data_IF_548755113784
#
_entry.id   IF_548755113784
#
_cell.length_a   1.000
_cell.length_b   1.000
_cell.length_c   1.000
_cell.angle_alpha   90.00
_cell.angle_beta   90.00
_cell.angle_gamma   90.00
#
_symmetry.space_group_name_H-M   'P 1'
#
loop_
_entity.id
_entity.type
_entity.pdbx_description
1 polymer ?
#
# COMPACT_ATOMS: atom_id res chain seq x y z
N UNK A 1 0.89 14.29 10.45
CA UNK A 1 0.05 13.62 11.45
C UNK A 1 0.46 12.35 11.90
N UNK A 2 -0.15 11.94 12.75
CA UNK A 2 0.45 10.63 12.62
C UNK A 2 -0.56 9.16 12.64
N UNK A 3 -0.26 8.06 11.79
CA UNK A 3 -0.96 7.34 11.62
C UNK A 3 -1.33 5.98 11.98
N UNK A 4 -2.09 5.26 11.75
CA UNK A 4 -1.77 3.47 12.48
C UNK A 4 -0.51 2.78 12.03
N UNK A 5 -0.50 2.70 10.76
CA UNK A 5 0.57 2.18 10.33
C UNK A 5 2.45 2.89 11.13
N UNK A 6 2.08 4.19 11.52
CA UNK A 6 3.49 5.14 12.19
C UNK A 6 3.67 4.09 13.43
N UNK A 7 2.40 4.09 14.47
CA UNK A 7 2.39 3.54 15.53
C UNK A 7 2.53 2.15 15.95
N UNK A 8 1.62 1.37 14.69
CA UNK A 8 2.48 -0.31 14.54
C UNK A 8 3.88 -0.52 14.12
N UNK A 9 4.22 0.60 13.36
CA UNK A 9 5.90 0.08 13.11
C UNK A 9 6.56 0.23 14.03
N UNK A 10 6.16 1.20 14.89
CA UNK A 10 7.31 1.53 16.36
C UNK A 10 6.90 0.11 17.74
N UNK A 11 5.38 -0.39 17.45
CA UNK A 11 5.66 -1.34 18.38
C UNK A 11 6.01 -2.86 18.10
N UNK A 12 5.98 -2.97 16.86
CA UNK A 12 6.53 -4.06 15.94
C UNK A 12 7.82 -3.86 16.30
N UNK A 13 8.93 -2.92 15.83
CA UNK A 13 10.16 -2.78 16.40
C UNK A 13 10.90 -2.88 17.34
N UNK A 14 9.64 -2.47 18.54
CA UNK A 14 10.19 -3.05 20.06
C UNK A 14 10.47 -4.48 20.83
N UNK A 15 9.48 -5.18 19.63
CA UNK A 15 9.32 -6.64 19.97
C UNK A 15 9.01 -7.23 21.53
N UNK A 16 8.55 -6.37 22.21
CA UNK A 16 8.47 -6.06 24.14
C UNK A 16 7.05 -5.56 23.99
N UNK A 17 6.41 -5.63 25.31
CA UNK A 17 5.24 -4.60 25.59
C UNK A 17 5.70 -3.29 26.00
N UNK A 18 4.67 -2.09 25.19
CA UNK A 18 5.61 -1.06 25.41
C UNK A 18 4.39 -0.25 25.41
N UNK A 19 4.72 1.55 26.58
CA UNK A 19 3.77 2.13 27.02
C UNK A 19 3.47 3.04 26.35
N UNK A 20 1.73 3.82 26.42
CA UNK A 20 1.78 4.65 25.25
C UNK A 20 2.66 5.99 25.12
N UNK A 21 2.86 6.04 26.29
CA UNK A 21 4.08 7.39 26.51
C UNK A 21 5.42 7.14 25.74
N UNK A 22 5.75 5.57 25.58
CA UNK A 22 7.34 5.64 24.72
C UNK A 22 7.06 5.76 23.22
N UNK A 23 5.72 5.13 23.26
CA UNK A 23 4.99 5.58 21.55
C UNK A 23 5.04 6.49 21.00
N UNK A 24 4.90 7.27 21.68
CA UNK A 24 4.54 9.04 21.59
C UNK A 24 6.19 9.96 21.50
N UNK A 25 7.24 9.09 22.66
CA UNK A 25 8.78 9.79 22.59
C UNK A 25 9.06 9.03 21.26
N UNK A 26 9.13 8.19 21.06
CA UNK A 26 9.58 7.37 20.30
C UNK A 26 9.41 7.83 18.62
N UNK A 27 7.80 8.57 18.23
CA UNK A 27 7.45 9.63 17.12
C UNK A 27 8.02 10.44 17.52
N UNK A 28 8.74 10.71 18.30
CA UNK A 28 9.10 12.16 18.59
C UNK A 28 8.00 13.14 18.73
N UNK A 29 6.85 12.71 18.89
CA UNK A 29 5.32 13.89 19.23
C UNK A 29 5.61 14.34 20.67
N UNK A 30 4.75 15.20 20.82
CA UNK A 30 4.50 15.75 22.50
C UNK A 30 3.55 15.01 23.14
N UNK A 31 3.39 15.16 24.60
CA UNK A 31 2.40 14.72 25.04
C UNK A 31 1.11 14.72 24.98
N UNK A 32 0.67 15.93 23.94
CA UNK A 32 -0.86 15.78 23.69
C UNK A 32 -1.11 15.09 22.97
N UNK A 33 -0.19 14.69 22.11
CA UNK A 33 -0.67 13.55 20.87
C UNK A 33 -1.09 12.06 21.92
N UNK A 34 -0.55 12.13 23.25
CA UNK A 34 -0.80 11.16 23.88
C UNK A 34 -2.53 10.08 24.31
N UNK A 35 -2.95 11.19 24.13
CA UNK A 35 -5.12 10.51 23.46
C UNK A 35 -4.87 10.02 22.37
N UNK A 36 -4.37 10.57 21.50
CA UNK A 36 -5.15 10.19 19.63
C UNK A 36 -3.71 8.67 19.85
N UNK A 37 -2.64 8.68 20.13
CA UNK A 37 -2.08 7.65 19.96
C UNK A 37 -2.79 5.83 20.95
N UNK A 38 -2.83 6.67 22.27
CA UNK A 38 -3.48 5.51 23.12
C UNK A 38 -5.07 4.96 22.88
N UNK A 39 -5.96 5.60 21.74
CA UNK A 39 -6.26 5.51 21.10
C UNK A 39 -6.13 4.38 19.74
N UNK A 40 -5.37 4.98 19.05
CA UNK A 40 -4.86 3.94 17.83
C UNK A 40 -3.88 2.85 18.22
N UNK A 41 -3.38 2.45 19.64
CA UNK A 41 -3.27 1.53 19.73
C UNK A 41 -3.99 0.38 20.51
N UNK A 42 -5.39 0.71 21.13
CA UNK A 42 -6.74 0.44 21.32
C UNK A 42 -7.74 -0.10 19.97
N UNK A 43 -7.15 0.45 18.86
CA UNK A 43 -8.02 0.28 17.35
C UNK A 43 -7.28 -1.29 16.91
N UNK A 44 -5.48 -0.73 17.24
CA UNK A 44 -4.62 -2.03 16.73
C UNK A 44 -5.02 -3.29 17.09
N UNK A 45 -5.77 -3.31 18.55
CA UNK A 45 -5.46 -4.59 20.08
C UNK A 45 -6.85 -4.78 18.51
N UNK A 46 -8.27 -4.22 18.71
CA UNK A 46 -9.41 -4.21 18.10
C UNK A 46 -9.24 -4.81 16.48
N UNK A 47 -8.26 -4.79 15.70
CA UNK A 47 -7.93 -5.36 14.60
C UNK A 47 -7.40 -6.49 14.50
N UNK A 48 -6.38 -6.84 16.14
CA UNK A 48 -5.64 -8.48 16.05
C UNK A 48 -4.28 -8.22 15.46
N UNK A 49 -4.08 -6.56 15.50
CA UNK A 49 -2.48 -7.06 15.29
C UNK A 49 -1.44 -6.38 16.38
N UNK A 50 -2.33 -5.72 17.31
CA UNK A 50 -1.38 -5.90 19.00
C UNK A 50 -2.34 -6.82 20.23
N UNK A 51 -1.77 -6.80 20.78
CA UNK A 51 -2.13 -7.27 22.36
C UNK A 51 -2.00 -6.17 23.43
N UNK A 52 -3.15 -6.60 24.55
CA UNK A 52 -2.77 -5.20 25.38
C UNK A 52 -2.78 -6.41 26.74
N UNK A 53 -1.59 -6.08 27.48
CA UNK A 53 -1.41 -6.41 29.09
C UNK A 53 -1.45 -5.08 29.86
N UNK A 54 -2.38 -5.14 31.04
CA UNK A 54 -2.45 -4.05 31.34
C UNK A 54 -2.79 -2.42 30.47
N UNK A 55 -1.57 -1.88 30.89
CA UNK A 55 -1.80 -0.33 30.17
C UNK A 55 -0.60 -0.43 29.37
N UNK A 56 0.07 -1.67 29.03
CA UNK A 56 1.03 -1.85 27.94
C UNK A 56 0.58 -2.47 26.72
N UNK A 57 0.83 -2.46 25.75
CA UNK A 57 0.72 -2.61 24.30
C UNK A 57 1.95 -3.40 23.18
N UNK A 58 1.79 -4.98 23.00
CA UNK A 58 2.64 -5.59 22.28
C UNK A 58 2.16 -6.02 20.85
N UNK A 59 2.95 -6.39 20.06
CA UNK A 59 2.44 -7.08 18.54
C UNK A 59 2.07 -8.65 19.14
N UNK A 60 0.74 -8.28 18.57
CA UNK A 60 0.33 -9.90 18.33
C UNK A 60 0.74 -10.87 16.93
N UNK A 61 2.22 -11.69 17.10
CA UNK A 61 2.71 -12.64 16.30
C UNK A 61 1.33 -13.35 15.54
N UNK A 62 1.11 -12.80 14.36
CA UNK A 62 0.13 -13.36 12.99
C UNK A 62 0.78 -13.02 11.40
N UNK A 63 0.57 -13.83 10.92
CA UNK A 63 0.96 -14.05 9.45
C UNK A 63 0.36 -12.42 8.83
N UNK A 64 -0.62 -11.65 9.56
CA UNK A 64 -1.24 -11.07 9.07
C UNK A 64 -0.03 -9.90 9.68
N UNK A 65 -0.14 -9.58 11.12
CA UNK A 65 1.49 -8.64 11.39
C UNK A 65 2.48 -8.62 10.72
N UNK A 66 2.82 -10.41 10.34
CA UNK A 66 4.45 -10.01 10.24
C UNK A 66 4.19 -9.05 8.40
N UNK A 67 3.10 -9.90 7.36
CA UNK A 67 2.52 -9.50 6.10
C UNK A 67 2.51 -7.61 6.22
N UNK A 68 1.88 -7.41 7.40
CA UNK A 68 1.78 -5.62 7.44
C UNK A 68 3.58 -4.80 7.32
N UNK A 69 4.20 -5.42 8.70
CA UNK A 69 5.31 -5.34 8.81
C UNK A 69 6.07 -5.33 7.28
N UNK A 70 5.83 -6.29 6.90
CA UNK A 70 6.62 -6.46 5.51
C UNK A 70 6.11 -5.37 4.40
N UNK A 71 5.58 -4.99 4.33
CA UNK A 71 4.79 -4.10 3.42
C UNK A 71 5.42 -3.13 3.99
N UNK A 72 5.19 -2.50 4.99
CA UNK A 72 5.72 -1.10 5.71
C UNK A 72 7.22 -0.92 4.90
N UNK A 73 8.21 -1.96 5.57
CA UNK A 73 9.41 -1.94 5.36
C UNK A 73 9.95 -2.05 4.05
N UNK A 74 9.37 -2.95 3.06
CA UNK A 74 9.32 -2.71 1.93
C UNK A 74 9.19 -1.02 1.20
N UNK A 75 8.05 -0.27 1.51
CA UNK A 75 7.73 0.55 1.31
C UNK A 75 9.12 1.42 1.56
N UNK A 76 9.19 1.73 3.27
CA UNK A 76 10.36 2.37 3.94
C UNK A 76 11.34 2.47 3.00
N UNK A 77 12.23 1.26 2.84
CA UNK A 77 13.49 0.95 2.23
C UNK A 77 13.55 1.42 0.47
N UNK A 78 12.03 1.31 0.21
CA UNK A 78 12.18 2.10 -1.44
C UNK A 78 11.71 3.44 -1.37
N UNK A 79 11.74 4.28 -0.39
CA UNK A 79 10.95 5.78 -0.26
C UNK A 79 9.72 5.73 -0.80
N UNK A 80 8.40 5.20 -0.61
CA UNK A 80 7.33 4.61 -0.80
C UNK A 80 6.35 5.16 0.04
N UNK A 81 5.73 6.02 0.20
CA UNK A 81 4.57 6.59 1.29
C UNK A 81 3.86 5.58 1.80
N UNK A 82 4.18 4.51 2.82
CA UNK A 82 3.22 3.55 2.46
C UNK A 82 1.83 3.29 2.75
N UNK A 83 1.86 4.74 3.73
CA UNK A 83 0.08 5.77 4.09
C UNK A 83 -0.94 5.43 2.58
N UNK A 84 0.21 5.15 2.06
CA UNK A 84 -0.50 5.80 0.46
C UNK A 84 -1.05 4.72 -0.06
N UNK A 85 -0.13 3.51 0.27
CA UNK A 85 -0.62 1.84 -0.73
C UNK A 85 -0.91 1.42 0.10
N UNK A 86 -1.02 1.15 1.59
CA UNK A 86 -2.10 0.68 2.69
C UNK A 86 -3.30 1.65 2.94
N UNK A 87 -3.59 2.21 2.13
CA UNK A 87 -5.02 2.46 1.40
C UNK A 87 -6.22 1.47 1.07
N UNK A 88 -6.99 0.79 1.86
CA UNK A 88 -7.93 -0.07 1.49
C UNK A 88 -8.64 0.20 0.11
N UNK A 89 -9.02 1.60 0.07
CA UNK A 89 -9.59 1.87 -1.37
C UNK A 89 -8.65 1.88 -2.69
N UNK A 90 -7.15 2.37 -2.37
CA UNK A 90 -6.82 2.06 -3.28
C UNK A 90 -6.42 0.65 -4.10
N UNK A 91 -6.81 -0.14 -3.05
CA UNK A 91 -5.85 -1.76 -2.69
C UNK A 91 -7.57 -2.26 -3.98
N UNK A 92 -8.37 -2.08 -3.20
CA UNK A 92 -9.71 -2.50 -4.55
C UNK A 92 -9.67 -1.84 -5.83
N UNK A 93 -9.45 -0.59 -6.08
CA UNK A 93 -8.90 -0.44 -7.55
C UNK A 93 -8.25 -0.87 -7.80
N UNK A 94 -7.01 -1.27 -7.17
CA UNK A 94 -5.77 -2.00 -8.06
C UNK A 94 -6.36 -3.80 -8.31
N UNK A 95 -7.20 -4.20 -7.20
CA UNK A 95 -7.90 -5.73 -7.26
C UNK A 95 -8.83 -5.41 -8.32
N UNK A 96 -10.12 -4.60 -9.12
CA UNK A 96 -10.53 -4.49 -9.80
C UNK A 96 -9.97 -4.06 -11.25
N UNK A 97 -8.77 -3.23 -11.21
CA UNK A 97 -8.02 -2.97 -12.35
C UNK A 97 -6.81 -4.47 -12.91
N UNK A 98 -6.61 -4.85 -12.12
CA UNK A 98 -5.93 -6.53 -12.02
C UNK A 98 -7.17 -7.54 -12.96
N UNK A 99 -8.28 -7.28 -13.24
CA UNK A 99 -9.47 -8.18 -13.86
C UNK A 99 -9.64 -7.31 -15.31
N UNK A 100 -8.80 -6.26 -15.53
CA UNK A 100 -8.81 -5.82 -16.49
C UNK A 100 -7.23 -5.97 -17.50
N UNK A 101 -7.38 -6.17 -18.61
CA UNK A 101 -6.32 -5.97 -19.71
C UNK A 101 -5.82 -4.52 -19.94
N UNK A 102 -7.00 -3.66 -20.03
CA UNK A 102 -6.49 -2.42 -20.49
C UNK A 102 -7.48 -1.82 -19.21
N UNK A 103 -6.80 -0.40 -18.46
CA UNK A 103 -7.60 0.85 -17.54
C UNK A 103 -7.44 2.07 -18.42
N UNK A 104 -8.57 2.01 -18.35
CA UNK A 104 -9.60 3.16 -18.78
C UNK A 104 -10.52 3.84 -18.10
N UNK A 105 -10.64 5.25 -18.16
CA UNK A 105 -11.03 5.98 -16.88
C UNK A 105 -13.36 5.33 -17.21
N UNK A 106 -13.51 5.11 -18.81
CA UNK A 106 -15.02 4.44 -19.02
C UNK A 106 -15.13 3.30 -18.74
N UNK A 107 -14.12 2.30 -17.93
CA UNK A 107 -14.39 0.86 -17.76
C UNK A 107 -14.17 0.57 -16.10
N UNK A 108 -14.03 1.78 -15.17
CA UNK A 108 -13.82 1.66 -14.22
C UNK A 108 -15.00 2.59 -13.58
N UNK A 109 -15.84 2.29 -12.25
CA UNK A 109 -16.98 3.23 -11.53
C UNK A 109 -15.98 3.88 -10.42
N UNK A 110 -15.09 5.12 -11.11
CA UNK A 110 -14.90 6.13 -9.95
C UNK A 110 -15.22 7.44 -10.09
N UNK A 111 -15.24 8.11 -9.18
CA UNK A 111 -14.83 9.79 -9.86
C UNK A 111 -13.28 10.01 -10.89
N UNK A 112 -14.09 10.67 -11.57
CA UNK A 112 -12.51 11.35 -12.45
C UNK A 112 -11.21 11.79 -11.91
N UNK A 113 -11.43 12.47 -10.44
CA UNK A 113 -10.88 12.55 -9.55
C UNK A 113 -10.11 11.74 -9.05
N UNK A 114 -10.98 10.92 -8.34
CA UNK A 114 -10.39 9.74 -7.47
C UNK A 114 -9.30 8.70 -8.49
N UNK A 115 -9.77 8.77 -9.82
CA UNK A 115 -9.10 7.83 -10.73
C UNK A 115 -8.22 8.58 -11.10
N UNK A 116 -8.02 9.85 -11.21
CA UNK A 116 -6.83 10.50 -11.48
C UNK A 116 -5.61 10.16 -10.42
N UNK A 117 -6.32 10.58 -9.10
CA UNK A 117 -5.12 10.52 -8.00
C UNK A 117 -4.86 9.34 -7.32
N UNK A 118 -5.45 7.54 -8.33
CA UNK A 118 -4.98 6.22 -8.23
C UNK A 118 -3.86 5.66 -9.17
N UNK A 119 -3.71 6.55 -10.46
CA UNK A 119 -3.20 6.88 -11.54
C UNK A 119 -1.99 7.10 -10.71
N UNK A 120 -2.04 8.82 -10.41
CA UNK A 120 -0.90 9.30 -10.30
C UNK A 120 -0.19 8.94 -9.14
N UNK A 121 -0.92 8.27 -8.21
CA UNK A 121 -0.04 7.00 -6.80
C UNK A 121 0.54 6.64 -7.28
N UNK A 122 0.09 5.57 -8.65
CA UNK A 122 1.05 4.08 -8.73
C UNK A 122 2.31 4.72 -9.97
N UNK A 123 1.91 5.83 -10.75
CA UNK A 123 2.99 6.17 -11.31
C UNK A 123 4.05 6.37 -10.95
N UNK A 124 3.78 7.19 -9.53
CA UNK A 124 4.71 7.79 -8.73
C UNK A 124 5.65 6.77 -8.89
N UNK A 125 5.08 5.76 -8.26
CA UNK A 125 5.82 4.26 -7.44
C UNK A 125 6.05 3.40 -8.67
N UNK A 126 5.87 3.74 -9.73
CA UNK A 126 6.29 3.02 -10.76
C UNK A 126 5.51 1.63 -10.74
N UNK A 127 4.50 1.55 -10.65
CA UNK A 127 3.29 0.06 -10.30
C UNK A 127 2.66 0.40 -11.90
N UNK A 128 2.72 1.07 -12.28
CA UNK A 128 1.76 1.12 -13.28
C UNK A 128 2.15 1.58 -14.64
N UNK A 129 2.10 0.62 -16.27
CA UNK A 129 2.58 1.15 -16.83
C UNK A 129 1.77 1.75 -18.20
N UNK A 130 1.87 2.97 -18.13
CA UNK A 130 1.31 4.03 -19.55
C UNK A 130 1.18 3.68 -20.74
N UNK A 131 0.15 3.23 -21.42
CA UNK A 131 0.65 2.89 -22.92
C UNK A 131 0.22 4.31 -23.68
N UNK A 132 -0.56 4.95 -22.99
CA UNK A 132 -1.10 5.97 -23.75
C UNK A 132 -1.95 7.26 -22.83
N UNK A 133 -1.87 8.37 -22.78
CA UNK A 133 -2.37 9.03 -22.46
C UNK A 133 -3.77 9.83 -22.64
N UNK A 134 -3.97 9.76 -24.01
CA UNK A 134 -5.16 10.20 -24.41
C UNK A 134 -5.66 9.09 -25.82
N UNK A 135 -6.31 8.52 -25.53
CA UNK A 135 -7.29 8.57 -24.34
C UNK A 135 -5.94 7.31 -22.78
N UNK A 136 -6.26 7.84 -21.90
CA UNK A 136 -5.21 7.03 -20.63
C UNK A 136 -5.72 5.38 -20.72
N UNK A 137 -4.97 4.72 -21.60
CA UNK A 137 -4.23 3.62 -21.53
C UNK A 137 -2.97 2.82 -20.34
N UNK A 138 -3.79 1.91 -19.53
CA UNK A 138 -2.38 1.86 -18.69
C UNK A 138 -2.80 0.56 -18.00
N UNK A 139 -1.92 -0.17 -17.50
CA UNK A 139 -1.79 -1.78 -17.26
C UNK A 139 -0.87 -1.71 -15.48
N UNK A 140 -1.44 -2.17 -14.03
CA UNK A 140 -0.87 -2.27 -13.28
C UNK A 140 0.18 -3.85 -13.32
N UNK A 141 0.97 -3.33 -12.79
CA UNK A 141 2.25 -4.95 -13.06
C UNK A 141 2.05 -5.35 -11.87
N UNK A 142 1.63 -6.95 -12.40
CA UNK A 142 1.87 -8.07 -11.45
C UNK A 142 2.75 -7.66 -10.40
N UNK A 143 3.57 -8.17 -9.56
CA UNK A 143 4.26 -8.30 -8.79
C UNK A 143 4.00 -8.88 -7.51
N UNK A 144 4.83 -9.37 -6.50
CA UNK A 144 5.27 -9.67 -4.95
C UNK A 144 4.75 -8.35 -4.18
N UNK A 145 4.74 -7.05 -4.36
CA UNK A 145 4.21 -6.18 -3.30
C UNK A 145 2.66 -6.05 -3.53
N UNK A 146 2.16 -6.12 -5.40
CA UNK A 146 0.82 -5.75 -5.43
C UNK A 146 0.40 -7.01 -5.02
N UNK A 147 0.65 -8.36 -4.77
CA UNK A 147 -0.03 -9.41 -4.49
C UNK A 147 -0.09 -9.58 -2.67
N UNK A 148 1.37 -8.94 -2.41
CA UNK A 148 0.97 -9.08 -0.92
C UNK A 148 0.28 -7.78 0.26
N UNK A 149 0.17 -6.86 -0.61
CA UNK A 149 -0.97 -5.56 -0.49
C UNK A 149 -2.29 -6.65 -0.37
N UNK A 150 -2.62 -6.68 -2.14
CA UNK A 150 -3.82 -7.46 -2.16
C UNK A 150 -4.52 -8.86 -0.95
N UNK A 151 -3.33 -9.63 -0.61
CA UNK A 151 -3.32 -10.71 0.63
C UNK A 151 -3.89 -9.88 1.79
N UNK A 152 -3.20 -8.97 2.36
CA UNK A 152 -3.18 -8.06 3.57
C UNK A 152 -5.03 -7.87 3.88
N UNK A 153 -5.45 -6.91 2.63
CA UNK A 153 -6.73 -6.71 2.77
C UNK A 153 -7.92 -7.63 2.24
N UNK A 154 -7.05 -8.59 2.54
CA UNK A 154 -8.20 -10.26 1.90
C UNK A 154 -8.98 -10.17 0.99
N UNK A 155 -8.05 -9.41 -0.01
CA UNK A 155 -8.50 -9.95 -1.47
C UNK A 155 -7.96 -11.48 -2.26
N UNK A 156 -9.24 -12.08 -2.72
CA UNK A 156 -8.53 -13.19 -2.87
C UNK A 156 -7.17 -12.62 -4.15
N UNK A 157 -6.30 -13.62 -4.16
CA UNK A 157 -5.30 -13.92 -5.38
C UNK A 157 -6.03 -14.06 -6.58
N UNK A 158 -5.93 -13.34 -7.70
CA UNK A 158 -7.10 -13.83 -8.84
C UNK A 158 -6.07 -13.75 -10.29
N UNK A 159 -6.17 -14.19 -11.32
CA UNK A 159 -5.53 -15.64 -11.69
C UNK A 159 -4.39 -14.99 -12.35
N UNK A 160 -3.79 -16.16 -12.45
CA UNK A 160 -2.96 -15.96 -13.78
C UNK A 160 -2.92 -15.28 -14.89
N UNK A 161 -2.22 -13.85 -15.43
CA UNK A 161 -2.68 -13.19 -16.53
C UNK A 161 -1.54 -14.20 -17.66
N UNK A 162 -2.45 -14.82 -18.48
CA UNK A 162 -1.93 -15.30 -19.79
C UNK A 162 -1.42 -13.80 -20.90
N UNK A 163 -0.53 -13.74 -20.33
CA UNK A 163 0.23 -12.27 -21.51
C UNK A 163 0.58 -12.92 -22.29
N UNK A 164 0.15 -13.08 -24.17
CA UNK A 164 0.83 -13.42 -25.09
C UNK A 164 0.96 -11.91 -26.41
N UNK A 165 1.12 -10.24 -24.97
CA UNK A 165 1.19 -9.46 -25.97
C UNK A 165 2.33 -9.06 -26.09
N UNK A 166 2.78 -9.10 -27.21
CA UNK A 166 4.40 -8.79 -27.65
C UNK A 166 4.15 -7.11 -27.77
N UNK A 167 5.26 -6.31 -26.13
CA UNK A 167 5.27 -5.05 -27.01
C UNK A 167 6.84 -4.66 -27.53
N UNK A 168 7.63 -5.52 -28.29
CA UNK A 168 8.39 -5.12 -28.81
C UNK A 168 8.27 -4.49 -30.17
N UNK A 169 7.38 -4.46 -31.01
CA UNK A 169 7.36 -3.51 -32.06
C UNK A 169 6.70 -1.70 -31.72
N UNK A 170 6.37 -1.83 -30.22
CA UNK A 170 5.91 -0.75 -29.79
C UNK A 170 7.39 0.29 -29.16
N UNK A 171 8.20 -0.85 -28.51
CA UNK A 171 9.55 -0.61 -27.66
C UNK A 171 10.36 0.07 -28.66
N UNK A 172 10.44 -0.81 -29.92
CA UNK A 172 11.56 -0.39 -31.46
C UNK A 172 10.66 1.04 -32.20
N UNK A 173 9.83 0.98 -31.96
CA UNK A 173 9.31 2.24 -32.52
C UNK A 173 10.13 3.61 -31.80
N UNK A 174 9.73 3.31 -30.26
CA UNK A 174 9.97 4.52 -29.47
C UNK A 174 11.40 4.67 -29.19
N UNK A 175 11.98 3.48 -29.61
CA UNK A 175 13.45 3.84 -29.16
C UNK A 175 14.21 4.70 -30.90
N UNK A 176 13.59 4.25 -31.97
CA UNK A 176 13.98 5.18 -33.01
C UNK A 176 14.05 6.64 -32.79
N UNK A 177 13.22 7.06 -31.93
CA UNK A 177 12.96 8.21 -31.61
C UNK A 177 14.23 9.44 -30.61
N UNK A 178 14.99 7.96 -30.40
CA UNK A 178 16.57 8.37 -29.29
C UNK A 178 17.28 8.12 -30.12
N UNK A 179 17.13 7.55 -31.11
CA UNK A 179 18.57 7.25 -32.26
C UNK A 179 19.46 8.46 -32.75
N UNK A 180 19.02 9.55 -32.43
CA UNK A 180 19.61 10.94 -32.50
C UNK A 180 20.29 11.40 -31.65
#
# INVERSE_FOLDING_TARGET
MVTKNDVFEIVYKNQALIKPIEVVRNLNKSESEYKNIHRILNELVKEKLLIKKDSEFGIKKSEKSELLYNLIYYCVHNGINYNLLLDKNLTEFIYEALGKEELQQTNINLSPKTFKKYIDILNKYGLILISSRKPLKARIFDNVLINNLLVYFDFKTKPLRNYSINYLDDIEKELVLYKK
#
